data_IF_287758098393
#
_entry.id   IF_287758098393
#
_cell.length_a   1.000
_cell.length_b   1.000
_cell.length_c   1.000
_cell.angle_alpha   90.00
_cell.angle_beta   90.00
_cell.angle_gamma   90.00
#
_symmetry.space_group_name_H-M   'P 1'
#
loop_
_entity.id
_entity.type
_entity.pdbx_description
1 polymer ?
#
# COMPACT_ATOMS: atom_id res chain seq x y z
N UNK A 1 26.13 -13.27 13.90
CA UNK A 1 26.09 -12.45 13.00
C UNK A 1 25.02 -12.31 12.27
N UNK A 2 23.38 -12.78 12.71
CA UNK A 2 22.70 -12.43 11.21
C UNK A 2 22.95 -11.57 10.09
N UNK A 3 23.31 -12.16 9.12
CA UNK A 3 23.58 -11.16 7.79
C UNK A 3 21.69 -10.11 7.37
N UNK A 4 22.06 -8.95 7.44
CA UNK A 4 20.64 -8.47 7.08
C UNK A 4 20.05 -8.92 5.73
N UNK A 5 19.55 -9.01 5.76
CA UNK A 5 19.05 -9.59 4.17
C UNK A 5 18.41 -8.47 3.62
N UNK A 6 18.76 -7.98 2.30
CA UNK A 6 17.66 -6.71 1.38
C UNK A 6 16.80 -7.86 1.28
N UNK A 7 15.17 -7.30 1.36
CA UNK A 7 14.39 -7.87 0.73
C UNK A 7 13.04 -6.92 0.09
N UNK A 8 13.90 -5.49 0.14
CA UNK A 8 12.91 -5.01 -1.08
C UNK A 8 14.25 -3.72 -1.32
N UNK A 9 13.95 -3.01 -2.84
CA UNK A 9 14.73 -2.13 -3.06
C UNK A 9 13.98 -0.92 -3.60
N UNK A 10 13.71 0.46 -3.48
CA UNK A 10 12.62 1.34 -4.05
C UNK A 10 13.63 2.64 -4.27
N UNK A 11 13.16 3.29 -5.33
CA UNK A 11 13.74 4.89 -5.52
C UNK A 11 13.26 5.41 -5.55
N UNK A 12 13.84 6.48 -4.52
CA UNK A 12 13.38 7.77 -3.56
C UNK A 12 13.23 9.42 -4.66
N UNK A 13 13.09 10.44 -4.65
CA UNK A 13 13.19 11.41 -4.70
C UNK A 13 13.50 11.76 -3.35
N UNK A 14 14.99 13.23 -3.47
CA UNK A 14 15.09 13.99 -2.10
C UNK A 14 13.87 14.61 -1.25
N UNK A 15 12.76 14.76 -2.00
CA UNK A 15 11.75 14.63 -1.50
C UNK A 15 10.64 13.32 -0.48
N UNK A 16 10.52 12.62 -0.71
CA UNK A 16 10.37 11.24 -0.17
C UNK A 16 11.37 10.67 0.94
N UNK A 17 12.81 11.01 0.44
CA UNK A 17 14.07 11.09 1.65
C UNK A 17 13.68 12.00 3.10
N UNK A 18 13.16 13.19 2.23
CA UNK A 18 12.65 13.83 3.70
C UNK A 18 11.78 13.84 4.82
N UNK A 19 10.35 13.30 3.96
CA UNK A 19 9.13 12.72 4.30
C UNK A 19 8.97 11.72 5.17
N UNK A 20 9.97 10.61 5.21
CA UNK A 20 9.91 9.31 5.56
C UNK A 20 11.19 9.24 6.70
N UNK A 21 11.89 10.33 6.51
CA UNK A 21 12.66 10.50 8.41
C UNK A 21 13.76 9.47 8.53
N UNK A 22 14.54 9.80 9.70
CA UNK A 22 15.81 9.35 9.88
C UNK A 22 15.90 7.73 9.94
N UNK A 23 14.71 7.05 9.86
CA UNK A 23 14.47 5.70 10.04
C UNK A 23 15.07 5.11 8.96
N UNK A 24 15.80 5.33 7.69
CA UNK A 24 16.81 4.45 7.24
C UNK A 24 18.28 4.26 8.09
N UNK A 25 18.35 2.97 7.91
CA UNK A 25 19.61 2.01 8.44
C UNK A 25 20.83 2.68 7.51
N UNK A 26 20.51 2.81 5.97
CA UNK A 26 21.41 2.66 5.09
C UNK A 26 20.32 3.57 4.12
N UNK A 27 21.24 4.71 3.60
CA UNK A 27 20.93 5.48 2.32
C UNK A 27 22.01 5.48 1.35
N UNK A 28 21.88 5.09 0.01
CA UNK A 28 22.77 5.03 -1.14
C UNK A 28 22.09 6.10 -2.20
N UNK A 29 23.10 7.39 -2.38
CA UNK A 29 22.47 8.14 -3.19
C UNK A 29 23.07 7.55 -4.49
N UNK A 30 21.57 7.58 -5.92
CA UNK A 30 21.99 7.20 -7.25
C UNK A 30 22.59 8.68 -7.99
N UNK A 31 23.57 8.73 -8.61
CA UNK A 31 24.07 10.32 -9.31
C UNK A 31 23.45 9.84 -10.30
N UNK A 32 23.26 10.93 -11.08
CA UNK A 32 22.39 10.90 -12.57
C UNK A 32 23.24 11.30 -13.58
N UNK A 33 24.72 11.09 -13.21
CA UNK A 33 25.51 11.12 -14.13
C UNK A 33 26.47 9.57 -14.05
N UNK A 34 25.84 8.68 -14.42
CA UNK A 34 26.52 7.09 -14.57
C UNK A 34 25.99 6.11 -15.52
N UNK A 35 26.16 5.24 -15.32
CA UNK A 35 26.16 3.92 -16.35
C UNK A 35 24.38 3.75 -16.65
N UNK A 36 23.20 4.19 -15.11
CA UNK A 36 22.44 4.36 -15.17
C UNK A 36 21.42 5.44 -15.19
N UNK A 37 21.97 6.45 -15.52
CA UNK A 37 21.38 7.91 -16.41
C UNK A 37 20.06 7.69 -17.38
N UNK A 38 20.57 6.69 -18.26
CA UNK A 38 19.35 6.79 -19.43
C UNK A 38 18.24 5.77 -18.84
N UNK A 39 18.57 5.01 -17.66
CA UNK A 39 17.10 3.95 -17.50
C UNK A 39 16.37 4.73 -16.10
N UNK A 40 16.94 5.92 -14.95
CA UNK A 40 16.85 6.61 -14.43
C UNK A 40 15.40 7.94 -15.17
N UNK A 41 16.38 8.50 -16.70
CA UNK A 41 15.44 9.20 -17.53
C UNK A 41 14.43 8.75 -18.07
N UNK A 42 14.35 7.01 -17.96
CA UNK A 42 13.00 6.11 -18.72
C UNK A 42 12.30 6.25 -17.61
N UNK A 43 12.75 5.95 -16.82
CA UNK A 43 11.98 5.67 -15.37
C UNK A 43 10.98 7.47 -14.72
N UNK A 44 11.67 8.47 -14.95
CA UNK A 44 10.93 9.36 -14.81
C UNK A 44 9.92 10.04 -15.91
N UNK A 45 9.76 8.97 -16.70
CA UNK A 45 8.92 9.18 -17.99
C UNK A 45 7.79 8.46 -17.72
N UNK A 46 8.29 7.53 -16.88
CA UNK A 46 7.08 6.75 -16.50
C UNK A 46 6.25 7.43 -15.68
N UNK A 47 5.16 7.78 -15.97
CA UNK A 47 3.87 8.57 -15.34
C UNK A 47 3.55 6.97 -15.08
N UNK A 48 2.90 7.23 -13.42
CA UNK A 48 2.50 6.45 -12.49
C UNK A 48 0.75 6.77 -13.06
N UNK A 49 0.59 6.71 -14.27
CA UNK A 49 -0.52 7.62 -14.88
C UNK A 49 -1.80 6.77 -14.23
N UNK A 50 -1.82 6.31 -13.70
CA UNK A 50 -3.16 5.68 -12.91
C UNK A 50 -3.10 5.98 -11.54
N UNK A 51 -2.00 6.30 -11.21
CA UNK A 51 -2.51 6.89 -9.75
C UNK A 51 -3.38 8.10 -9.71
N UNK A 52 -3.72 8.91 -10.50
CA UNK A 52 -4.69 10.24 -10.99
C UNK A 52 -6.17 9.98 -10.93
N UNK A 53 -6.16 8.72 -10.74
CA UNK A 53 -7.59 8.26 -11.49
C UNK A 53 -8.20 7.42 -10.26
N UNK A 54 -7.47 7.25 -9.44
CA UNK A 54 -7.70 6.54 -8.24
C UNK A 54 -7.84 7.68 -7.13
N UNK A 55 -8.74 8.42 -7.83
CA UNK A 55 -9.99 9.26 -6.50
C UNK A 55 -10.96 8.31 -5.51
N UNK A 56 -11.26 7.62 -5.95
CA UNK A 56 -11.81 6.18 -5.43
C UNK A 56 -11.30 4.80 -6.34
N UNK A 57 -10.99 3.91 -5.64
CA UNK A 57 -10.94 2.68 -6.39
C UNK A 57 -12.16 2.21 -6.38
N UNK A 58 -12.10 1.60 -7.45
CA UNK A 58 -13.69 0.35 -7.86
C UNK A 58 -13.99 -0.30 -6.73
N UNK A 59 -15.42 -0.74 -5.80
CA UNK A 59 -15.75 -1.37 -4.57
C UNK A 59 -15.06 -2.94 -5.30
N UNK A 60 -14.16 -3.36 -4.47
CA UNK A 60 -13.68 -5.03 -4.65
C UNK A 60 -15.01 -5.64 -4.28
N UNK A 61 -14.98 -6.59 -5.25
CA UNK A 61 -16.34 -8.05 -4.69
C UNK A 61 -15.76 -9.30 -4.29
N UNK A 62 -14.44 -9.25 -4.40
CA UNK A 62 -14.28 -10.18 -3.69
C UNK A 62 -13.71 -10.14 -2.36
N UNK A 63 -13.56 -11.12 -1.33
CA UNK A 63 -13.53 -11.12 -0.24
C UNK A 63 -11.40 -11.23 -0.11
N UNK A 64 -11.45 -10.39 0.87
CA UNK A 64 -9.84 -10.82 1.13
C UNK A 64 -9.65 -12.18 2.11
N UNK A 65 -8.50 -12.73 1.66
CA UNK A 65 -8.38 -14.27 2.00
C UNK A 65 -7.00 -13.98 3.69
N UNK A 66 -7.52 -14.54 4.81
CA UNK A 66 -7.48 -14.46 6.09
C UNK A 66 -7.03 -15.35 6.78
N UNK A 67 -5.83 -15.47 7.15
CA UNK A 67 -4.66 -16.80 7.57
C UNK A 67 -4.07 -16.73 8.72
N UNK A 68 -3.94 -17.08 9.92
CA UNK A 68 -3.04 -17.67 11.04
C UNK A 68 -1.69 -18.13 11.14
N UNK A 69 -1.15 -17.11 11.71
CA UNK A 69 1.02 -17.48 11.57
C UNK A 69 1.17 -17.21 12.23
N UNK A 70 2.07 -17.89 12.87
CA UNK A 70 2.74 -17.79 14.01
C UNK A 70 1.97 -16.75 14.92
N UNK A 71 0.94 -16.48 15.72
CA UNK A 71 0.18 -15.88 16.36
C UNK A 71 0.02 -14.45 16.16
N UNK A 72 -0.25 -14.29 14.56
CA UNK A 72 -0.23 -12.83 13.72
C UNK A 72 -1.66 -13.45 12.72
N UNK A 73 -2.17 -12.23 12.39
CA UNK A 73 -3.34 -12.78 11.35
C UNK A 73 -2.60 -11.87 10.13
N UNK A 74 -2.70 -12.44 8.88
CA UNK A 74 -2.48 -12.14 7.62
C UNK A 74 -3.49 -12.12 6.62
N UNK A 75 -3.81 -11.00 6.21
CA UNK A 75 -4.79 -10.55 5.53
C UNK A 75 -4.16 -10.01 3.71
N UNK A 76 -4.41 -11.11 3.13
CA UNK A 76 -3.96 -11.00 1.62
C UNK A 76 -5.25 -10.14 1.07
N UNK A 77 -4.82 -9.00 0.08
CA UNK A 77 -5.70 -8.34 -0.48
C UNK A 77 -5.86 -8.52 -2.30
N UNK A 78 -7.01 -8.51 -2.74
CA UNK A 78 -6.77 -8.28 -4.19
C UNK A 78 -5.91 -7.78 -4.51
N UNK A 79 -5.25 -8.00 -5.72
CA UNK A 79 -4.29 -6.89 -6.16
C UNK A 79 -2.37 -7.33 -5.21
N UNK A 80 -2.53 -8.33 -4.56
CA UNK A 80 -1.39 -8.68 -3.42
C UNK A 80 -0.78 -7.85 -2.52
N UNK A 81 -1.65 -6.72 -2.09
CA UNK A 81 -1.69 -5.86 -0.59
C UNK A 81 -1.57 -6.80 0.42
N UNK A 82 -0.81 -6.93 1.35
CA UNK A 82 -0.81 -7.96 2.36
C UNK A 82 -0.64 -7.19 3.48
N UNK A 83 -1.92 -7.29 4.76
CA UNK A 83 -1.33 -6.61 5.99
C UNK A 83 -1.53 -7.46 6.91
N UNK A 84 -0.33 -7.50 8.01
CA UNK A 84 -0.37 -8.13 9.29
C UNK A 84 -0.70 -7.63 10.45
N UNK A 85 -1.39 -8.11 11.01
CA UNK A 85 -2.05 -8.08 12.59
C UNK A 85 -1.75 -8.74 13.57
N UNK A 86 -1.46 -8.25 15.03
CA UNK A 86 -1.48 -8.71 16.03
C UNK A 86 -2.67 -9.63 15.87
N UNK A 87 -3.03 -10.87 17.34
CA UNK A 87 -4.62 -11.25 17.42
C UNK A 87 -5.40 -10.31 17.84
N UNK A 88 -5.26 -9.57 19.11
CA UNK A 88 -6.29 -8.68 19.47
C UNK A 88 -6.49 -7.42 18.21
N UNK A 89 -5.66 -6.94 17.51
CA UNK A 89 -5.46 -5.69 16.64
C UNK A 89 -6.93 -6.66 15.21
N UNK A 90 -6.32 -7.85 15.12
CA UNK A 90 -7.42 -8.32 14.26
C UNK A 90 -8.82 -8.66 14.52
N UNK A 91 -8.76 -8.94 15.94
CA UNK A 91 -10.06 -9.29 16.41
C UNK A 91 -11.19 -8.13 16.41
N UNK A 92 -10.26 -6.66 17.42
CA UNK A 92 -10.74 -5.69 16.96
C UNK A 92 -11.48 -4.76 15.48
N UNK A 93 -10.09 -5.12 14.80
CA UNK A 93 -10.66 -4.62 12.86
C UNK A 93 -11.69 -5.25 12.42
N UNK A 94 -11.68 -6.37 12.76
CA UNK A 94 -12.74 -7.52 12.24
C UNK A 94 -13.95 -7.15 13.03
N UNK A 95 -14.55 -6.63 13.94
CA UNK A 95 -15.90 -6.01 14.42
C UNK A 95 -15.99 -4.85 13.72
N UNK A 96 -14.99 -3.84 13.48
CA UNK A 96 -15.20 -2.92 13.12
C UNK A 96 -15.87 -2.45 11.52
N UNK A 97 -14.75 -3.87 10.81
CA UNK A 97 -15.43 -4.05 9.59
C UNK A 97 -16.65 -4.93 9.32
N UNK A 98 -17.09 -5.29 9.93
CA UNK A 98 -18.51 -6.12 10.28
C UNK A 98 -19.51 -4.58 10.20
N UNK A 99 -19.65 -4.04 11.05
CA UNK A 99 -20.12 -2.97 11.76
C UNK A 99 -20.30 -2.02 10.22
N UNK A 100 -19.14 -1.83 9.85
CA UNK A 100 -19.21 -0.99 8.67
C UNK A 100 -19.95 -1.76 7.73
N UNK A 101 -19.84 -2.83 7.05
CA UNK A 101 -20.27 -3.80 6.25
C UNK A 101 -22.20 -3.73 5.99
N UNK A 102 -22.58 -3.43 7.58
CA UNK A 102 -24.06 -3.48 7.84
C UNK A 102 -23.80 -1.81 7.87
N UNK A 103 -23.63 -1.09 7.82
CA UNK A 103 -24.04 0.54 7.89
C UNK A 103 -23.78 0.86 6.07
N UNK A 104 -23.18 0.36 5.60
CA UNK A 104 -22.98 0.13 3.91
C UNK A 104 -23.78 0.03 3.17
N UNK A 105 -24.05 -1.46 3.54
CA UNK A 105 -25.52 -2.01 3.15
C UNK A 105 -26.72 -1.49 3.47
N UNK A 106 -26.90 -0.86 4.29
CA UNK A 106 -28.33 0.35 4.91
C UNK A 106 -27.71 1.75 3.82
N UNK A 107 -26.72 2.21 3.72
CA UNK A 107 -27.00 3.42 2.78
C UNK A 107 -27.55 2.79 0.97
N UNK A 108 -28.68 3.59 0.87
CA UNK A 108 -28.79 3.59 -0.30
C UNK A 108 -28.03 4.33 -1.13
N UNK A 109 -27.26 4.55 -2.18
CA UNK A 109 -26.76 5.52 -3.25
C UNK A 109 -28.08 6.67 -3.30
N UNK A 110 -27.87 7.84 -3.25
CA UNK A 110 -28.65 8.63 -3.48
C UNK A 110 -28.31 8.73 -4.55
N UNK A 111 -28.51 8.91 -5.83
CA UNK A 111 -28.22 8.95 -7.37
C UNK A 111 -28.97 10.53 -7.34
N UNK A 112 -28.06 11.74 -6.98
CA UNK A 112 -28.81 13.12 -7.02
C UNK A 112 -28.41 13.31 -8.51
N UNK A 113 -29.02 12.68 -9.23
CA UNK A 113 -29.61 12.99 -10.49
C UNK A 113 -30.16 14.50 -10.48
N UNK A 114 -29.50 15.27 -11.19
CA UNK A 114 -29.05 16.80 -10.76
C UNK A 114 -30.46 17.31 -12.07
N UNK A 115 -31.13 17.97 -11.32
CA UNK A 115 -32.32 19.16 -11.99
C UNK A 115 -32.28 19.45 -13.92
#
# INVERSE_FOLDING_TARGET
MASDRIVAVGLLTAADVALLGQGFRRLYPVPRGGDFGGLLDALDRVTFEEERAMSMPRPEEAPSEVSAVDGRVLVDGPGGVAITFTADAARETGLRLQRAGEEAAGQTVRDDDGE
#
